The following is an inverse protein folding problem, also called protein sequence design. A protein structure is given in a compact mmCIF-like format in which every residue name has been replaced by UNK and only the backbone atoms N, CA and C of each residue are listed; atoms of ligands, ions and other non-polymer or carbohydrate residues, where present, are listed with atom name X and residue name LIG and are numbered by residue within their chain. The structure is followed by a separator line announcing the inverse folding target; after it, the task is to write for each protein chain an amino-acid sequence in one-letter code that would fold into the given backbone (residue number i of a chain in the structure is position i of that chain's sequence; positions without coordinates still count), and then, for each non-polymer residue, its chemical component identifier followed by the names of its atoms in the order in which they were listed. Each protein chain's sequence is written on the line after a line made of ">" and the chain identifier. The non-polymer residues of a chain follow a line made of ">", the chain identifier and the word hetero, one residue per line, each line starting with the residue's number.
data_IF_887781687476
#
_entry.id   IF_887781687476
#
_cell.length_a   1.000
_cell.length_b   1.000
_cell.length_c   1.000
_cell.angle_alpha   90.00
_cell.angle_beta   90.00
_cell.angle_gamma   90.00
#
_symmetry.space_group_name_H-M   'P 1'
#
loop_
_entity.id
_entity.type
_entity.pdbx_description
1 polymer ?
#
# COMPACT_ATOMS: atom_id res chain seq x y z
N UNK A 1 6.39 22.94 1.40
CA UNK A 1 6.48 20.84 1.79
C UNK A 1 4.79 20.38 1.24
N UNK A 2 5.01 20.24 0.41
CA UNK A 2 3.20 19.12 0.06
C UNK A 2 3.24 18.19 0.79
N UNK A 3 2.81 18.00 1.67
CA UNK A 3 1.79 17.18 2.62
C UNK A 3 1.12 16.31 1.78
N UNK A 4 1.93 15.43 1.34
CA UNK A 4 1.57 14.19 0.82
C UNK A 4 0.58 13.06 2.35
N UNK A 5 -0.74 13.28 1.45
CA UNK A 5 -1.84 12.43 2.62
C UNK A 5 -1.00 11.20 3.45
N UNK A 6 -0.98 11.61 4.82
CA UNK A 6 -0.43 9.95 5.48
C UNK A 6 -1.14 9.28 5.16
N UNK A 7 -0.46 7.91 4.83
CA UNK A 7 -0.92 6.89 4.72
C UNK A 7 -0.39 5.86 6.21
N UNK A 8 -1.29 4.36 6.31
CA UNK A 8 -0.72 4.06 7.41
C UNK A 8 0.22 2.74 6.67
N UNK A 9 0.39 2.66 5.82
CA UNK A 9 1.44 1.28 5.35
C UNK A 9 1.43 1.96 3.86
N UNK A 10 2.81 1.43 3.29
CA UNK A 10 3.52 1.81 1.81
C UNK A 10 3.98 0.26 1.72
N UNK A 11 3.02 -0.47 0.51
CA UNK A 11 4.00 -2.01 0.38
C UNK A 11 4.10 -1.76 -1.40
N UNK A 12 5.67 -2.58 -1.36
CA UNK A 12 6.61 -2.34 -2.46
C UNK A 12 6.16 -3.82 -3.40
N UNK A 13 5.88 -3.50 -4.25
CA UNK A 13 5.91 -5.13 -5.09
C UNK A 13 4.43 -5.58 -5.72
N UNK A 14 3.80 -5.76 -6.46
CA UNK A 14 2.69 -5.79 -6.95
C UNK A 14 2.70 -7.41 -7.31
N UNK A 15 3.31 -8.96 -6.80
CA UNK A 15 2.89 -9.50 -7.22
C UNK A 15 2.29 -10.67 -6.29
N UNK A 16 2.43 -11.49 -6.25
CA UNK A 16 1.33 -13.04 -5.46
C UNK A 16 1.92 -12.54 -3.80
N UNK A 17 2.56 -12.12 -3.49
CA UNK A 17 2.51 -11.81 -1.80
C UNK A 17 2.41 -10.40 -1.72
N UNK A 18 3.39 -9.06 -2.56
CA UNK A 18 2.51 -7.87 -1.72
C UNK A 18 1.48 -7.14 -2.73
N UNK A 19 1.02 -8.37 -3.09
CA UNK A 19 -1.40 -7.54 -3.59
C UNK A 19 -1.50 -8.38 -2.65
N UNK A 20 -1.91 -9.30 -2.29
CA UNK A 20 -2.77 -9.75 -1.21
C UNK A 20 -2.19 -9.09 -0.04
N UNK A 21 -1.12 -8.91 0.49
CA UNK A 21 -0.89 -8.24 1.58
C UNK A 21 -1.27 -6.35 1.92
N UNK A 22 -1.54 -6.13 0.77
CA UNK A 22 -1.81 -4.47 0.52
C UNK A 22 -3.56 -4.69 0.82
N UNK A 23 -4.26 -5.54 0.02
CA UNK A 23 -5.76 -5.44 0.24
C UNK A 23 -6.18 -6.42 1.35
N UNK A 24 -4.73 -7.19 2.40
CA UNK A 24 -5.35 -7.63 3.95
C UNK A 24 -4.94 -5.91 4.63
N UNK A 25 -3.92 -5.06 4.52
CA UNK A 25 -4.00 -4.09 5.26
C UNK A 25 -5.20 -3.16 5.17
N UNK A 26 -5.44 -3.01 3.42
CA UNK A 26 -6.79 -1.89 3.81
C UNK A 26 -8.05 -2.55 3.86
N UNK A 27 -8.32 -4.15 3.91
CA UNK A 27 -9.61 -5.05 4.83
C UNK A 27 -9.43 -4.62 6.53
N UNK A 28 -8.53 -4.26 6.98
CA UNK A 28 -8.38 -3.61 8.34
C UNK A 28 -8.38 -2.20 8.58
N UNK A 29 -9.48 -1.35 7.85
CA UNK A 29 -9.49 0.16 7.78
C UNK A 29 -8.23 0.65 7.86
N UNK A 30 -6.68 0.36 6.89
CA UNK A 30 -5.61 0.95 6.65
C UNK A 30 -5.44 1.90 5.45
N UNK A 31 -5.19 3.16 5.34
CA UNK A 31 -5.28 3.31 4.20
C UNK A 31 -3.59 2.97 3.97
N UNK A 32 -3.41 2.72 2.50
CA UNK A 32 -2.56 1.99 2.03
C UNK A 32 -2.01 2.36 0.31
N UNK A 33 -0.74 2.75 -0.02
CA UNK A 33 -0.34 2.95 -0.93
C UNK A 33 0.30 1.32 -1.84
N UNK A 34 0.30 1.09 -2.64
CA UNK A 34 1.35 0.02 -3.74
C UNK A 34 1.68 0.65 -4.42
N UNK A 35 3.07 0.45 -4.83
CA UNK A 35 3.98 1.00 -5.60
C UNK A 35 4.59 -0.23 -6.04
N UNK A 36 4.50 -0.10 -7.24
CA UNK A 36 5.39 -0.90 -8.23
C UNK A 36 6.08 -0.68 -9.39
N UNK A 37 6.71 -1.62 -9.98
CA UNK A 37 7.66 -1.47 -10.97
C UNK A 37 6.97 -1.33 -12.58
N UNK A 38 6.84 -0.72 -13.70
CA UNK A 38 5.88 -1.04 -14.59
C UNK A 38 5.94 -2.48 -15.26
#
# INVERSE_FOLDING_TARGET
>A
MTTSGAVDAVVIGGGPNGLPAAITLARGDRSVTLLRKE
#
